data_IF_208634267633
#
_entry.id   IF_208634267633
#
_cell.length_a   1.000
_cell.length_b   1.000
_cell.length_c   1.000
_cell.angle_alpha   90.00
_cell.angle_beta   90.00
_cell.angle_gamma   90.00
#
_symmetry.space_group_name_H-M   'P 1'
#
loop_
_entity.id
_entity.type
_entity.pdbx_description
1 polymer ?
#
# COMPACT_ATOMS: atom_id res chain seq x y z
N UNK A 1 -15.71 -6.37 -17.57
CA UNK A 1 -16.62 -6.79 -15.88
C UNK A 1 -15.33 -7.33 -15.21
N UNK A 2 -14.74 -6.59 -13.74
CA UNK A 2 -13.91 -6.93 -13.16
C UNK A 2 -12.66 -7.02 -12.73
N UNK A 3 -11.99 -5.80 -12.98
CA UNK A 3 -11.01 -5.30 -12.58
C UNK A 3 -10.44 -5.02 -11.01
N UNK A 4 -11.54 -4.28 -10.07
CA UNK A 4 -11.72 -3.35 -8.98
C UNK A 4 -11.65 -3.98 -8.05
N UNK A 5 -11.11 -5.52 -7.85
CA UNK A 5 -10.70 -6.43 -6.51
C UNK A 5 -9.01 -5.74 -6.25
N UNK A 6 -8.15 -6.18 -7.59
CA UNK A 6 -6.60 -6.09 -7.01
C UNK A 6 -6.13 -5.09 -7.09
N UNK A 7 -6.95 -3.72 -7.14
CA UNK A 7 -6.28 -2.23 -7.40
C UNK A 7 -6.63 -1.97 -5.87
N UNK A 8 -7.65 -2.15 -4.99
CA UNK A 8 -7.84 -1.34 -3.72
C UNK A 8 -6.57 -1.88 -2.52
N UNK A 9 -6.41 -3.39 -2.72
CA UNK A 9 -4.95 -3.74 -1.49
C UNK A 9 -3.75 -3.25 -1.74
N UNK A 10 -3.33 -3.15 -3.59
CA UNK A 10 -1.83 -2.42 -3.89
C UNK A 10 -2.42 -0.87 -3.45
N UNK A 11 -3.52 -0.30 -3.46
CA UNK A 11 -3.32 1.19 -3.51
C UNK A 11 -3.05 1.38 -2.06
N UNK A 12 -3.49 0.90 -0.55
CA UNK A 12 -3.14 1.44 0.44
C UNK A 12 -1.62 1.86 0.17
N UNK A 13 -0.44 1.53 -0.87
CA UNK A 13 1.04 1.39 -0.28
C UNK A 13 0.84 3.06 -0.52
N UNK A 14 0.13 3.71 -1.73
CA UNK A 14 0.45 5.30 -1.87
C UNK A 14 -0.91 6.09 -1.15
N UNK A 15 -1.66 5.29 -0.43
CA UNK A 15 -2.83 6.18 -0.30
C UNK A 15 -2.30 6.82 0.77
N UNK A 16 -2.68 8.75 0.25
CA UNK A 16 -2.74 10.04 1.19
C UNK A 16 -2.86 9.88 2.85
N UNK A 17 -3.96 8.92 2.89
CA UNK A 17 -4.20 8.88 4.43
C UNK A 17 -3.16 8.04 5.34
N UNK A 18 -3.48 6.80 4.91
CA UNK A 18 -2.31 5.67 4.97
C UNK A 18 -0.72 6.52 5.32
N UNK A 19 -0.53 7.17 4.19
CA UNK A 19 1.15 7.87 4.42
C UNK A 19 0.79 8.77 5.55
N UNK A 20 -0.01 9.81 6.01
CA UNK A 20 -0.27 10.76 6.85
C UNK A 20 -0.35 9.90 8.13
N UNK A 21 -1.26 8.64 8.44
CA UNK A 21 -0.98 8.01 9.58
C UNK A 21 0.09 7.15 9.90
N UNK A 22 1.14 7.11 8.74
CA UNK A 22 2.37 6.48 9.17
C UNK A 22 3.39 7.75 9.92
N UNK A 23 3.58 8.89 8.88
CA UNK A 23 4.12 10.32 9.54
C UNK A 23 3.52 10.41 11.24
N UNK A 24 2.74 10.62 11.22
CA UNK A 24 1.78 11.01 12.78
C UNK A 24 2.30 9.47 13.74
N UNK A 25 2.46 8.38 13.45
CA UNK A 25 3.25 7.05 14.30
C UNK A 25 4.72 7.25 14.40
N UNK A 26 5.15 7.61 13.29
CA UNK A 26 6.56 8.17 13.26
C UNK A 26 7.31 9.31 14.05
N UNK A 27 6.30 10.38 13.85
CA UNK A 27 6.43 11.51 14.77
C UNK A 27 6.55 11.46 16.15
N UNK A 28 5.51 10.28 16.46
CA UNK A 28 5.21 10.65 18.23
C UNK A 28 5.35 9.60 18.70
N UNK A 29 5.49 9.29 19.93
CA UNK A 29 5.48 8.56 21.00
C UNK A 29 4.41 7.46 20.82
N UNK A 30 4.26 6.56 20.70
CA UNK A 30 3.02 5.50 20.14
C UNK A 30 2.54 5.18 19.09
N UNK A 31 1.68 4.63 18.58
CA UNK A 31 0.48 4.59 17.45
C UNK A 31 0.06 5.60 16.60
N UNK A 32 -0.29 5.40 15.63
CA UNK A 32 -1.02 6.95 14.81
C UNK A 32 -2.15 7.05 15.79
N UNK A 33 -2.59 8.53 15.67
CA UNK A 33 -3.60 8.83 16.53
C UNK A 33 -4.31 9.64 15.51
N UNK A 34 -5.45 9.14 14.97
CA UNK A 34 -6.25 9.75 13.74
C UNK A 34 -6.53 10.93 14.60
N UNK A 35 -7.00 11.36 15.15
CA UNK A 35 -7.93 12.64 15.75
C UNK A 35 -6.22 13.86 15.86
N UNK A 36 -5.09 13.60 15.64
CA UNK A 36 -4.34 14.27 15.12
C UNK A 36 -4.07 15.06 14.02
N UNK A 37 -4.82 14.02 12.98
CA UNK A 37 -5.04 14.39 11.41
C UNK A 37 -5.72 15.64 11.37
N UNK A 38 -5.46 16.81 10.64
CA UNK A 38 -6.63 17.60 10.38
C UNK A 38 -7.70 17.26 9.53
N UNK A 39 -8.91 17.93 9.66
CA UNK A 39 -9.90 17.90 9.09
C UNK A 39 -9.72 17.55 7.42
N UNK A 40 -10.46 16.50 6.93
CA UNK A 40 -10.53 17.05 5.51
C UNK A 40 -9.38 16.09 4.52
N UNK A 41 -8.68 15.87 5.72
CA UNK A 41 -7.53 14.39 5.24
C UNK A 41 -8.11 13.63 4.04
N UNK A 42 -8.88 13.16 4.34
CA UNK A 42 -9.12 12.18 2.85
C UNK A 42 -9.66 12.67 1.90
N UNK A 43 -9.92 13.86 2.02
CA UNK A 43 -9.76 14.65 0.15
C UNK A 43 -8.42 14.85 -0.16
N UNK A 44 -7.40 14.27 0.33
CA UNK A 44 -6.12 13.96 -0.35
C UNK A 44 -6.20 12.82 -1.26
N UNK A 45 -5.69 13.14 -2.54
CA UNK A 45 -5.86 12.13 -3.61
C UNK A 45 -4.08 11.43 -3.74
N UNK A 46 -3.52 12.93 -3.79
CA UNK A 46 -1.68 12.19 -4.24
C UNK A 46 -1.16 12.24 -2.40
N UNK A 47 -0.05 11.32 -2.70
CA UNK A 47 0.80 11.92 -1.42
C UNK A 47 1.59 13.17 -1.42
N UNK A 48 2.41 13.55 -0.36
CA UNK A 48 2.38 14.93 -0.19
C UNK A 48 4.06 14.95 -1.38
N UNK A 49 4.04 15.71 -2.22
CA UNK A 49 4.85 16.19 -2.93
C UNK A 49 4.67 15.74 -4.22
N UNK A 50 3.75 14.40 -4.77
CA UNK A 50 3.55 13.80 -5.87
C UNK A 50 2.63 14.62 -6.85
N UNK A 51 2.49 14.63 -7.91
CA UNK A 51 2.16 15.48 -8.71
C UNK A 51 1.20 14.52 -9.72
N UNK A 52 -0.31 14.44 -10.33
CA UNK A 52 -0.97 13.57 -10.72
C UNK A 52 -0.11 12.59 -11.75
N UNK A 53 0.35 13.75 -12.40
CA UNK A 53 1.13 12.80 -13.76
C UNK A 53 2.18 11.45 -13.30
N UNK A 54 2.79 11.74 -12.53
CA UNK A 54 3.94 10.98 -11.78
C UNK A 54 2.98 9.67 -10.72
N UNK A 55 1.73 10.00 -10.26
CA UNK A 55 1.09 8.85 -9.67
C UNK A 55 1.00 7.97 -10.90
N UNK A 56 -0.18 8.80 -11.52
CA UNK A 56 -0.72 8.08 -12.79
C UNK A 56 0.83 6.93 -13.40
N UNK A 57 2.04 7.43 -13.72
CA UNK A 57 2.89 6.43 -13.92
C UNK A 57 3.48 5.70 -13.02
N UNK A 58 3.67 6.33 -11.42
CA UNK A 58 4.02 4.53 -11.05
C UNK A 58 2.60 3.47 -10.82
N UNK A 59 1.49 4.38 -10.51
CA UNK A 59 0.50 2.30 -10.86
C UNK A 59 0.45 2.30 -11.80
N UNK A 60 1.10 2.63 -12.98
CA UNK A 60 1.16 1.89 -14.55
C UNK A 60 2.25 1.04 -14.21
N UNK A 61 3.56 1.50 -13.82
CA UNK A 61 4.48 0.64 -13.60
C UNK A 61 4.31 -0.67 -12.23
N UNK A 62 4.01 0.11 -11.22
CA UNK A 62 3.79 -1.06 -10.19
C UNK A 62 2.70 -2.34 -10.79
N UNK A 63 1.86 -2.16 -11.49
CA UNK A 63 0.85 -3.05 -11.76
C UNK A 63 1.33 -3.55 -13.17
N UNK A 64 1.83 -3.17 -13.65
CA UNK A 64 2.51 -4.40 -14.55
C UNK A 64 4.02 -4.96 -13.62
N UNK A 65 4.35 -4.41 -12.57
CA UNK A 65 5.46 -5.69 -12.34
C UNK A 65 4.49 -6.44 -11.19
N UNK A 66 3.88 -6.42 -10.74
CA UNK A 66 2.86 -7.17 -9.59
C UNK A 66 2.10 -8.28 -10.71
N UNK A 67 1.50 -8.14 -11.82
CA UNK A 67 1.08 -9.17 -12.90
C UNK A 67 2.02 -10.14 -13.39
N UNK A 68 3.22 -9.20 -13.88
CA UNK A 68 4.89 -10.17 -14.07
C UNK A 68 4.89 -11.14 -12.73
N UNK A 69 4.91 -10.79 -11.54
CA UNK A 69 5.55 -11.73 -10.52
C UNK A 69 4.08 -12.27 -9.96
N UNK A 70 2.62 -12.12 -10.75
CA UNK A 70 1.86 -13.45 -9.88
C UNK A 70 1.79 -14.23 -11.38
N UNK A 71 2.25 -13.99 -12.51
CA UNK A 71 2.61 -15.14 -13.58
C UNK A 71 3.30 -15.82 -13.47
N UNK A 72 4.23 -15.34 -13.23
CA UNK A 72 5.89 -15.42 -13.90
C UNK A 72 6.66 -16.32 -12.41
N UNK A 73 6.12 -16.14 -11.54
CA UNK A 73 7.17 -16.58 -10.18
C UNK A 73 6.92 -17.68 -10.05
N UNK A 74 8.08 -18.68 -9.66
CA UNK A 74 8.39 -19.92 -9.23
C UNK A 74 7.05 -20.35 -8.42
N UNK A 75 6.37 -21.00 -8.62
CA UNK A 75 4.97 -21.55 -7.54
C UNK A 75 5.83 -22.94 -7.00
N UNK A 76 5.10 -23.08 -5.67
CA UNK A 76 5.78 -23.66 -4.44
C UNK A 76 3.71 -24.78 -4.50
N UNK A 77 3.78 -25.85 -4.19
CA UNK A 77 2.79 -26.88 -4.38
C UNK A 77 1.68 -26.76 -2.75
N UNK A 78 2.81 -26.39 -1.92
CA UNK A 78 2.41 -26.11 -0.61
C UNK A 78 2.59 -25.57 0.60
N UNK A 79 2.51 -24.71 1.62
CA UNK A 79 3.21 -24.14 2.80
C UNK A 79 4.63 -24.84 2.86
N UNK A 80 5.81 -24.48 3.38
CA UNK A 80 6.46 -25.00 4.34
C UNK A 80 6.04 -25.05 5.76
N UNK A 81 6.61 -26.15 6.41
CA UNK A 81 6.84 -26.17 7.58
C UNK A 81 6.76 -24.95 7.99
N UNK A 82 6.08 -24.97 9.61
CA UNK A 82 6.47 -24.06 10.53
C UNK A 82 8.18 -24.47 11.27
N UNK A 83 8.94 -23.35 11.27
CA UNK A 83 9.84 -22.75 12.48
C UNK A 83 9.81 -23.76 13.62
N UNK A 84 10.84 -24.15 14.46
CA UNK A 84 10.71 -24.95 15.72
C UNK A 84 9.89 -24.20 16.80
N UNK A 85 10.23 -22.33 16.59
CA UNK A 85 10.15 -21.61 17.43
C UNK A 85 8.58 -21.37 17.34
N UNK A 86 8.24 -21.75 16.69
CA UNK A 86 6.69 -21.43 16.36
C UNK A 86 5.57 -22.54 16.19
N UNK A 87 6.30 -23.85 16.41
CA UNK A 87 5.14 -24.82 16.48
C UNK A 87 4.09 -25.21 17.41
#
# INVERSE_FOLDING_TARGET
MSLEHGGAHFSMLYDAVACRLVVDALSHSGPAVPSRLPFGTCLTVNLPGVRPHEAVAATAVTGANFTAEILNATKVPAEPPLRAYAQ
#
